data_IF_218673442873
#
_entry.id   IF_218673442873
#
_cell.length_a   1.000
_cell.length_b   1.000
_cell.length_c   1.000
_cell.angle_alpha   90.00
_cell.angle_beta   90.00
_cell.angle_gamma   90.00
#
_symmetry.space_group_name_H-M   'P 1'
#
loop_
_entity.id
_entity.type
_entity.pdbx_description
1 polymer ?
#
# COMPACT_ATOMS: atom_id res chain seq x y z
N UNK A 1 14.90 11.93 -12.11
CA UNK A 1 13.91 10.50 -11.39
C UNK A 1 12.72 10.72 -10.75
N UNK A 2 11.97 10.84 -11.32
CA UNK A 2 10.60 11.21 -11.09
C UNK A 2 9.33 9.78 -11.08
N UNK A 3 9.00 9.12 -9.75
CA UNK A 3 8.35 8.51 -10.22
C UNK A 3 6.78 8.87 -9.90
N UNK A 4 6.03 9.17 -11.14
CA UNK A 4 4.56 9.54 -10.90
C UNK A 4 3.42 8.83 -10.76
N UNK A 5 3.04 8.99 -9.26
CA UNK A 5 1.61 8.45 -8.69
C UNK A 5 0.89 8.94 -9.39
N UNK A 6 0.15 8.55 -10.34
CA UNK A 6 -1.44 9.46 -10.59
C UNK A 6 -2.31 8.86 -9.90
N UNK A 7 -3.08 9.14 -9.19
CA UNK A 7 -4.71 9.11 -8.88
C UNK A 7 -5.73 10.15 -9.45
N UNK A 8 -6.27 9.96 -10.30
CA UNK A 8 -7.52 10.83 -11.03
C UNK A 8 -9.26 10.48 -10.17
N UNK A 9 -9.40 11.29 -9.20
CA UNK A 9 -10.91 10.86 -8.86
C UNK A 9 -11.97 11.48 -10.17
N UNK A 10 -12.41 10.34 -10.92
CA UNK A 10 -14.11 11.16 -11.40
C UNK A 10 -14.90 10.89 -10.43
N UNK A 11 -15.33 12.31 -10.55
CA UNK A 11 -16.75 12.82 -9.64
C UNK A 11 -17.84 12.20 -10.59
N UNK A 12 -18.68 11.76 -10.08
CA UNK A 12 -20.24 12.09 -10.48
C UNK A 12 -20.82 10.80 -8.72
N UNK A 13 -21.84 11.79 -9.08
CA UNK A 13 -22.86 11.81 -7.77
C UNK A 13 -24.36 10.68 -7.54
N UNK A 14 -24.46 10.67 -6.64
CA UNK A 14 -25.51 9.78 -6.17
C UNK A 14 -26.11 8.07 -5.46
N UNK A 15 -25.59 8.20 -4.33
CA UNK A 15 -26.13 7.35 -3.53
C UNK A 15 -26.60 5.71 -3.53
N UNK A 16 -25.98 5.06 -2.63
CA UNK A 16 -26.94 3.76 -2.10
C UNK A 16 -26.25 2.65 -2.94
N UNK A 17 -25.09 2.10 -2.86
CA UNK A 17 -24.61 0.97 -3.08
C UNK A 17 -23.15 1.30 -3.15
N UNK A 18 -21.99 1.36 -2.09
CA UNK A 18 -20.40 1.24 -2.31
C UNK A 18 -19.82 -0.05 -3.22
N UNK A 19 -20.05 0.88 -4.61
CA UNK A 19 -19.71 0.21 -5.77
C UNK A 19 -18.13 1.00 -5.84
N UNK A 20 -17.54 0.45 -5.08
CA UNK A 20 -15.72 0.77 -5.44
C UNK A 20 -15.29 0.74 -6.40
N UNK A 21 -14.98 1.56 -7.35
CA UNK A 21 -14.11 1.33 -8.74
C UNK A 21 -12.54 1.71 -7.76
N UNK A 22 -11.87 0.40 -7.58
CA UNK A 22 -10.12 0.60 -7.63
C UNK A 22 -10.16 1.15 -9.03
N UNK A 23 -9.57 2.05 -9.33
CA UNK A 23 -8.93 2.51 -10.44
C UNK A 23 -7.85 1.46 -10.56
N UNK A 24 -7.68 1.06 -12.04
CA UNK A 24 -6.07 0.30 -12.42
C UNK A 24 -4.87 0.76 -11.53
N UNK A 25 -4.38 -0.69 -11.16
CA UNK A 25 -3.31 -0.40 -10.47
C UNK A 25 -2.10 -0.39 -11.36
N UNK A 26 -1.91 1.24 -11.68
CA UNK A 26 -0.88 0.99 -12.78
C UNK A 26 0.50 1.79 -11.56
N UNK A 27 1.85 1.39 -12.37
CA UNK A 27 2.63 1.46 -11.77
C UNK A 27 3.87 1.74 -12.66
N UNK A 28 4.43 3.43 -12.62
CA UNK A 28 5.76 3.46 -13.96
C UNK A 28 6.64 3.79 -13.36
N UNK A 29 7.48 3.10 -14.24
CA UNK A 29 9.57 3.39 -13.76
C UNK A 29 9.77 4.03 -15.25
N UNK A 30 10.43 5.29 -15.24
CA UNK A 30 10.81 5.97 -16.05
C UNK A 30 10.01 6.27 -17.85
N UNK A 31 8.85 6.42 -17.23
CA UNK A 31 7.13 6.59 -17.95
C UNK A 31 6.51 5.35 -18.98
N UNK A 32 7.58 4.24 -18.40
CA UNK A 32 7.12 2.73 -18.99
C UNK A 32 6.10 2.10 -17.85
N UNK A 33 5.28 1.73 -18.61
CA UNK A 33 3.88 1.23 -17.18
C UNK A 33 4.70 -0.51 -17.16
N UNK A 34 5.07 -0.62 -15.68
CA UNK A 34 5.75 -2.54 -15.03
C UNK A 34 4.89 -2.56 -14.28
N UNK A 35 3.55 -2.73 -14.04
CA UNK A 35 2.52 -2.28 -13.07
C UNK A 35 2.35 -4.71 -13.27
N UNK A 36 2.41 -5.34 -14.16
CA UNK A 36 2.11 -6.67 -14.42
C UNK A 36 3.82 -7.22 -14.30
N UNK A 37 4.77 -6.70 -14.49
CA UNK A 37 6.55 -7.01 -14.34
C UNK A 37 6.33 -7.06 -12.70
N UNK A 38 6.10 -5.70 -11.68
CA UNK A 38 6.26 -5.83 -10.46
C UNK A 38 6.20 -6.90 -9.89
N UNK A 39 4.90 -7.50 -10.20
CA UNK A 39 4.17 -8.58 -9.28
C UNK A 39 4.66 -10.39 -9.83
N UNK A 40 5.64 -10.48 -10.73
CA UNK A 40 6.20 -11.42 -10.41
C UNK A 40 7.24 -12.51 -9.49
N UNK A 41 6.88 -12.99 -9.44
CA UNK A 41 8.01 -14.10 -8.50
C UNK A 41 9.24 -13.64 -8.51
N UNK A 42 10.22 -13.39 -9.56
CA UNK A 42 11.55 -12.84 -9.59
C UNK A 42 11.89 -11.84 -9.14
N UNK A 43 10.61 -10.84 -9.22
CA UNK A 43 11.03 -9.63 -8.72
C UNK A 43 10.72 -9.72 -7.03
N UNK A 44 10.25 -10.74 -6.70
CA UNK A 44 9.32 -10.57 -5.06
C UNK A 44 10.37 -11.02 -4.26
N UNK A 45 11.57 -12.15 -5.20
CA UNK A 45 12.34 -12.21 -4.28
C UNK A 45 13.32 -11.59 -4.68
N UNK A 46 13.68 -10.66 -5.55
CA UNK A 46 14.72 -9.52 -5.34
C UNK A 46 14.80 -8.67 -4.51
N UNK A 47 13.25 -8.26 -4.31
CA UNK A 47 13.35 -7.14 -3.37
C UNK A 47 13.37 -7.44 -1.59
N UNK A 48 12.96 -8.66 -1.29
CA UNK A 48 13.64 -9.20 0.00
C UNK A 48 14.95 -8.60 0.11
N UNK A 49 15.44 -9.26 -0.81
CA UNK A 49 17.25 -8.82 -0.63
C UNK A 49 17.59 -7.74 -0.73
N UNK A 50 16.82 -6.50 -1.00
CA UNK A 50 17.42 -5.53 -1.56
C UNK A 50 16.64 -4.59 -0.26
N UNK A 51 15.59 -4.96 0.29
CA UNK A 51 14.68 -4.44 1.25
C UNK A 51 15.43 -4.45 2.56
N UNK A 52 16.81 -5.35 2.47
CA UNK A 52 18.03 -5.41 3.74
C UNK A 52 19.17 -4.12 3.95
N UNK A 53 19.23 -3.80 2.54
CA UNK A 53 20.04 -2.32 2.90
C UNK A 53 19.70 -1.66 3.42
N UNK A 54 20.06 -1.08 4.70
CA UNK A 54 19.79 0.25 5.31
C UNK A 54 19.62 1.47 4.60
N UNK A 55 20.48 2.10 3.81
CA UNK A 55 20.80 3.11 3.19
C UNK A 55 19.42 2.88 2.17
N UNK A 56 19.01 2.04 1.38
CA UNK A 56 17.92 1.84 0.32
C UNK A 56 16.86 1.92 1.16
N UNK A 57 16.61 1.68 2.36
CA UNK A 57 15.51 1.45 3.15
C UNK A 57 15.37 3.53 3.67
N UNK A 58 16.62 3.86 4.15
CA UNK A 58 16.44 5.33 4.40
C UNK A 58 15.74 6.06 3.03
N UNK A 59 16.63 5.88 1.57
CA UNK A 59 15.85 6.43 0.67
C UNK A 59 14.89 6.30 0.23
N UNK A 60 14.17 5.49 0.61
CA UNK A 60 12.23 4.91 0.32
C UNK A 60 11.82 5.46 1.61
N UNK A 61 12.83 5.64 2.80
CA UNK A 61 11.50 6.35 4.08
C UNK A 61 11.86 8.00 3.62
N UNK A 62 12.38 8.39 3.81
CA UNK A 62 12.32 10.24 3.17
C UNK A 62 11.47 10.70 1.92
N UNK A 63 11.35 9.52 0.83
CA UNK A 63 10.83 9.47 -0.18
C UNK A 63 9.38 9.23 0.23
N UNK A 64 9.03 8.28 0.84
CA UNK A 64 7.52 7.85 1.49
C UNK A 64 7.28 9.29 2.40
N UNK A 65 7.77 10.02 2.77
CA UNK A 65 7.21 11.05 4.25
C UNK A 65 7.34 12.00 3.07
N UNK A 66 7.90 12.32 1.33
CA UNK A 66 7.62 13.48 0.76
C UNK A 66 6.44 13.30 0.43
N UNK A 67 6.22 12.27 -0.29
CA UNK A 67 4.70 11.66 -0.73
C UNK A 67 3.46 12.34 0.44
N UNK A 68 4.01 11.73 1.71
CA UNK A 68 2.88 11.92 2.62
C UNK A 68 3.00 13.94 3.06
N UNK A 69 3.60 14.75 3.09
CA UNK A 69 3.96 15.71 3.29
C UNK A 69 2.80 16.61 2.33
N UNK A 70 2.03 17.66 3.21
CA UNK A 70 1.53 18.89 2.43
C UNK A 70 2.66 19.23 1.36
N UNK A 71 2.21 19.85 -0.43
CA UNK A 71 2.72 20.40 -1.05
C UNK A 71 3.29 21.74 -0.38
N UNK A 72 4.48 21.98 -0.47
CA UNK A 72 5.18 23.85 -0.01
C UNK A 72 4.48 24.20 -1.01
N UNK A 73 3.53 25.04 -1.63
CA UNK A 73 3.49 26.15 -2.86
C UNK A 73 4.34 27.34 -2.11
N UNK A 74 5.71 26.97 -2.43
CA UNK A 74 7.07 28.01 -2.40
C UNK A 74 7.48 28.05 -3.63
N UNK A 75 7.15 28.33 -4.22
CA UNK A 75 8.07 28.80 -5.67
C UNK A 75 7.29 29.62 -6.82
N UNK A 76 6.61 30.37 -6.54
CA UNK A 76 6.79 31.88 -7.70
C UNK A 76 6.47 33.03 -6.62
N UNK A 77 7.60 33.74 -6.46
CA UNK A 77 7.12 35.23 -6.04
C UNK A 77 7.15 35.56 -7.50
N UNK A 78 6.61 36.52 -7.94
CA UNK A 78 6.89 37.32 -9.53
C UNK A 78 5.72 37.52 -10.27
N UNK A 79 4.53 37.40 -10.26
CA UNK A 79 4.38 38.20 -10.93
C UNK A 79 2.64 38.25 -10.70
N UNK A 80 2.72 40.23 -10.42
CA UNK A 80 1.57 40.44 -10.19
C UNK A 80 0.60 41.33 -11.14
N UNK A 81 -0.28 40.28 -11.79
CA UNK A 81 -1.15 40.75 -12.15
C UNK A 81 -2.54 39.82 -11.79
N UNK A 82 -3.41 40.37 -11.23
CA UNK A 82 -5.13 39.92 -11.49
C UNK A 82 -5.22 39.04 -12.17
N UNK A 83 -6.05 37.98 -11.43
CA UNK A 83 -7.05 37.04 -11.67
C UNK A 83 -6.99 36.51 -10.43
N UNK A 84 -8.32 36.18 -10.00
CA UNK A 84 -8.60 35.53 -8.63
C UNK A 84 -8.62 34.38 -8.15
N UNK A 85 -7.69 34.15 -7.14
CA UNK A 85 -7.39 33.12 -6.65
C UNK A 85 -7.86 31.91 -5.78
N UNK A 86 -7.37 30.52 -6.90
CA UNK A 86 -7.88 29.39 -6.03
C UNK A 86 -6.49 28.93 -5.53
N UNK A 87 -6.41 29.38 -4.86
CA UNK A 87 -4.67 28.62 -4.27
C UNK A 87 -4.98 27.20 -3.71
N UNK A 88 -5.25 26.78 -4.56
CA UNK A 88 -5.33 25.04 -3.62
C UNK A 88 -4.13 24.56 -3.29
N UNK A 89 -4.74 25.11 -1.52
CA UNK A 89 -3.07 24.49 -0.76
C UNK A 89 -3.68 23.38 -0.50
N UNK A 90 -3.53 22.16 -1.27
CA UNK A 90 -3.74 20.81 -1.16
C UNK A 90 -1.99 20.26 -1.14
N UNK A 91 -2.57 19.54 0.12
CA UNK A 91 -1.63 17.76 0.28
C UNK A 91 -1.64 16.88 -1.54
N UNK A 92 -0.76 16.62 -1.80
CA UNK A 92 -0.88 16.26 -3.63
C UNK A 92 -2.04 15.05 -3.06
N UNK A 93 -2.39 14.44 -1.82
CA UNK A 93 -3.50 13.43 -1.70
C UNK A 93 -4.48 13.94 -1.00
N UNK A 94 -5.13 15.49 -1.08
CA UNK A 94 -5.91 16.18 -0.09
C UNK A 94 -6.02 15.90 1.46
N UNK A 95 -7.16 15.94 2.52
CA UNK A 95 -7.38 15.72 4.32
C UNK A 95 -6.64 14.78 3.95
N UNK A 96 -6.43 13.86 3.37
CA UNK A 96 -5.87 12.14 4.00
C UNK A 96 -5.56 11.11 3.58
N UNK A 97 -4.28 10.47 4.06
CA UNK A 97 -3.64 9.16 2.88
C UNK A 97 -3.71 7.58 3.47
N UNK A 98 -4.07 7.12 2.98
CA UNK A 98 -3.74 5.51 3.53
C UNK A 98 -2.47 5.17 3.40
N UNK A 99 -1.49 4.54 3.69
CA UNK A 99 -0.43 4.03 3.07
C UNK A 99 -0.41 2.25 3.91
N UNK A 100 -0.55 1.23 2.83
CA UNK A 100 0.10 0.00 3.21
C UNK A 100 1.64 -0.34 3.27
N UNK A 101 2.30 -0.90 3.90
CA UNK A 101 3.48 -1.36 4.56
C UNK A 101 3.55 -2.18 5.67
N UNK A 102 5.19 -2.71 5.88
CA UNK A 102 5.31 -3.34 7.06
C UNK A 102 5.86 -2.54 7.91
N UNK A 103 6.59 -1.48 7.70
CA UNK A 103 6.66 -0.83 8.90
C UNK A 103 6.36 0.79 9.27
N UNK A 104 4.80 1.26 8.28
CA UNK A 104 4.85 1.98 8.14
C UNK A 104 4.19 2.83 9.78
N UNK A 105 3.19 2.02 10.41
CA UNK A 105 3.21 2.36 11.62
C UNK A 105 4.28 2.35 13.05
N UNK A 106 5.28 1.85 12.62
CA UNK A 106 6.64 1.94 13.65
C UNK A 106 7.98 3.38 13.04
N UNK A 107 7.86 2.89 11.95
CA UNK A 107 9.28 4.05 11.21
C UNK A 107 8.86 5.14 10.69
N UNK A 108 7.86 4.92 9.44
CA UNK A 108 7.49 6.05 8.59
C UNK A 108 6.41 6.99 8.95
N UNK A 109 5.73 6.61 9.95
CA UNK A 109 4.49 7.41 10.51
C UNK A 109 4.32 7.07 11.68
N UNK A 110 5.81 7.26 12.75
CA UNK A 110 5.31 7.08 13.66
C UNK A 110 3.79 7.55 15.13
N UNK A 111 3.56 8.72 14.49
CA UNK A 111 2.47 9.55 14.80
C UNK A 111 1.09 9.70 14.02
N UNK A 112 0.90 8.02 13.40
CA UNK A 112 -0.17 8.55 11.97
C UNK A 112 -1.71 8.28 13.06
N UNK A 113 -2.39 9.20 12.99
CA UNK A 113 -3.58 9.25 13.51
C UNK A 113 -4.58 7.60 13.82
N UNK A 114 -4.27 6.65 12.87
CA UNK A 114 -5.06 5.46 13.25
C UNK A 114 -4.06 4.38 12.66
N UNK A 115 -3.46 3.27 12.95
CA UNK A 115 -2.66 2.39 12.79
C UNK A 115 -3.42 0.68 13.06
N UNK A 116 -3.33 0.25 11.92
CA UNK A 116 -3.88 -1.06 11.73
C UNK A 116 -3.12 -2.57 11.28
N UNK A 117 -2.43 -3.35 12.39
CA UNK A 117 -1.81 -4.30 11.93
C UNK A 117 -2.74 -5.25 11.75
N UNK A 118 -2.73 -5.75 10.32
CA UNK A 118 -3.96 -6.64 10.05
C UNK A 118 -2.75 -7.89 10.14
N UNK A 119 -3.93 -8.86 10.48
CA UNK A 119 -3.16 -10.09 10.73
C UNK A 119 -4.03 -11.50 10.13
N UNK A 120 -3.54 -12.90 9.62
CA UNK A 120 -4.02 -13.90 9.00
C UNK A 120 -3.04 -15.07 9.09
N UNK A 121 -3.74 -16.67 9.48
CA UNK A 121 -2.60 -17.62 9.35
C UNK A 121 -1.93 -17.51 7.69
N UNK A 122 -0.90 -18.04 7.92
CA UNK A 122 0.09 -18.35 7.17
C UNK A 122 -0.71 -19.17 5.36
N UNK A 123 -1.64 -20.39 6.40
CA UNK A 123 -2.61 -21.47 5.19
C UNK A 123 -3.38 -20.49 4.82
N UNK A 124 -4.22 -18.77 5.48
CA UNK A 124 -5.15 -18.56 4.68
C UNK A 124 -4.37 -17.39 3.80
N UNK A 125 -3.48 -17.08 4.10
CA UNK A 125 -2.62 -15.93 3.37
C UNK A 125 -1.81 -17.03 1.85
N UNK A 126 -1.59 -18.00 2.28
CA UNK A 126 -1.21 -18.46 1.38
C UNK A 126 -1.81 -19.18 -0.10
N UNK A 127 -3.82 -19.40 0.46
CA UNK A 127 -4.97 -19.38 -0.15
C UNK A 127 -4.91 -18.87 -0.66
N UNK A 128 -5.46 -17.39 -0.57
CA UNK A 128 -5.62 -16.26 -1.39
C UNK A 128 -4.63 -15.64 -1.82
N UNK A 129 -3.47 -15.98 -1.71
CA UNK A 129 -2.20 -15.85 -3.00
C UNK A 129 -2.08 -16.67 -4.00
N UNK A 130 -2.42 -18.14 -3.72
CA UNK A 130 -2.30 -19.13 -5.07
C UNK A 130 -3.68 -18.64 -5.55
N UNK A 131 -5.15 -18.59 -5.13
CA UNK A 131 -6.11 -18.02 -5.99
C UNK A 131 -5.83 -16.71 -6.93
N UNK A 132 -5.20 -15.62 -5.89
CA UNK A 132 -4.70 -14.78 -6.84
C UNK A 132 -4.27 -15.23 -8.24
N UNK A 133 -3.17 -16.03 -8.19
CA UNK A 133 -2.43 -16.07 -9.02
C UNK A 133 -2.84 -17.03 -10.35
N UNK A 134 -3.84 -18.47 -9.55
CA UNK A 134 -4.89 -18.85 -10.80
C UNK A 134 -5.65 -18.26 -11.49
N UNK A 135 -6.15 -16.92 -11.01
CA UNK A 135 -7.17 -15.50 -11.96
C UNK A 135 -6.27 -14.91 -12.36
N UNK A 136 -5.34 -14.46 -12.60
CA UNK A 136 -3.85 -14.39 -13.34
C UNK A 136 -3.91 -14.97 -14.50
N UNK A 137 -3.21 -16.25 -14.11
CA UNK A 137 -3.22 -17.30 -15.36
C UNK A 137 -4.26 -17.43 -16.48
N UNK A 138 -5.23 -17.31 -15.75
CA UNK A 138 -6.90 -17.34 -16.65
C UNK A 138 -6.68 -16.62 -17.87
N UNK A 139 -6.24 -14.85 -17.10
CA UNK A 139 -6.81 -13.72 -17.69
C UNK A 139 -5.47 -13.36 -18.68
N UNK A 140 -4.33 -13.99 -18.71
CA UNK A 140 -3.36 -13.40 -19.10
C UNK A 140 -3.06 -15.04 -20.41
N UNK A 141 -3.15 -14.50 -21.83
CA UNK A 141 -2.48 -15.61 -22.54
C UNK A 141 -0.81 -15.86 -22.90
N UNK A 142 -0.19 -16.17 -21.31
CA UNK A 142 0.92 -16.04 -21.61
C UNK A 142 1.14 -17.12 -21.11
N UNK A 143 2.00 -18.26 -21.78
CA UNK A 143 1.88 -19.86 -21.62
C UNK A 143 2.85 -19.86 -20.14
N UNK A 144 2.58 -19.62 -18.83
CA UNK A 144 3.22 -20.08 -18.19
C UNK A 144 3.59 -21.79 -18.10
N UNK A 145 3.41 -22.06 -18.76
CA UNK A 145 3.63 -23.81 -18.59
C UNK A 145 4.69 -24.67 -18.00
N UNK A 146 5.56 -23.29 -18.63
CA UNK A 146 7.27 -23.79 -17.72
C UNK A 146 7.51 -23.51 -15.79
N UNK A 147 6.71 -22.88 -15.49
CA UNK A 147 7.14 -22.46 -14.20
C UNK A 147 6.41 -23.81 -12.69
N UNK A 148 7.44 -25.02 -12.65
CA UNK A 148 7.62 -25.67 -11.54
C UNK A 148 7.09 -25.21 -10.58
N UNK A 149 7.30 -24.19 -9.91
CA UNK A 149 7.04 -23.76 -8.46
C UNK A 149 5.71 -23.21 -8.57
N UNK A 150 4.79 -23.39 -9.36
CA UNK A 150 3.46 -23.16 -9.07
C UNK A 150 2.49 -24.26 -8.20
N UNK A 151 3.10 -24.02 -7.17
CA UNK A 151 2.00 -24.88 -6.04
C UNK A 151 1.39 -24.14 -4.60
N UNK A 152 0.72 -24.63 -3.94
CA UNK A 152 0.10 -24.33 -2.35
C UNK A 152 1.63 -24.56 -1.80
N UNK A 153 2.28 -25.69 -1.64
CA UNK A 153 3.00 -25.42 -0.93
C UNK A 153 4.30 -24.73 -1.21
N UNK A 154 4.98 -24.58 -2.20
CA UNK A 154 5.59 -23.38 -2.29
C UNK A 154 5.49 -22.14 -2.19
N UNK A 155 4.36 -21.76 -2.31
CA UNK A 155 3.39 -20.36 -1.86
C UNK A 155 3.56 -20.49 -0.46
N UNK A 156 3.34 -21.67 0.50
CA UNK A 156 3.34 -21.51 2.01
C UNK A 156 4.31 -21.36 2.14
N UNK A 157 5.47 -22.08 1.53
CA UNK A 157 6.70 -22.30 2.52
C UNK A 157 7.42 -20.75 2.13
N UNK A 158 7.28 -20.13 0.98
CA UNK A 158 7.61 -18.51 0.30
C UNK A 158 7.15 -17.70 1.55
N UNK A 159 5.71 -17.64 1.88
CA UNK A 159 5.03 -16.95 2.98
C UNK A 159 5.90 -17.05 4.28
N UNK A 160 6.33 -18.17 4.53
CA UNK A 160 6.57 -18.69 6.09
C UNK A 160 7.66 -18.18 6.20
N UNK A 161 8.59 -18.36 5.19
CA UNK A 161 10.55 -17.56 5.24
C UNK A 161 10.12 -16.58 4.97
N UNK A 162 9.55 -15.56 4.44
CA UNK A 162 9.21 -14.28 4.27
C UNK A 162 8.94 -13.60 5.64
N UNK A 163 7.88 -14.31 6.47
CA UNK A 163 7.32 -13.96 7.39
C UNK A 163 8.33 -14.11 8.67
N UNK A 164 9.03 -15.04 8.34
CA UNK A 164 10.32 -15.34 9.19
C UNK A 164 11.33 -13.90 9.28
N UNK A 165 12.17 -13.90 7.94
CA UNK A 165 12.69 -12.62 7.53
C UNK A 165 12.31 -11.36 7.93
N UNK A 166 11.08 -10.87 7.81
CA UNK A 166 11.00 -9.72 7.82
C UNK A 166 10.55 -9.58 9.45
N UNK A 167 10.59 -10.52 10.44
CA UNK A 167 10.57 -10.08 11.91
C UNK A 167 11.67 -10.41 12.19
N UNK A 168 12.70 -11.33 11.97
CA UNK A 168 13.78 -11.53 12.22
C UNK A 168 15.11 -10.30 11.98
N UNK A 169 14.79 -9.59 10.56
CA UNK A 169 15.19 -8.50 10.34
C UNK A 169 16.17 -7.56 11.89
N UNK A 170 17.87 -7.06 11.11
CA UNK A 170 18.11 -6.30 12.33
C UNK A 170 17.34 -4.87 12.19
N UNK A 171 17.34 -4.32 10.72
CA UNK A 171 16.52 -3.03 10.98
C UNK A 171 15.17 -3.03 10.26
N UNK A 172 14.41 -2.10 10.75
CA UNK A 172 12.97 -2.03 10.64
C UNK A 172 12.27 -3.74 10.89
N UNK A 173 12.60 -4.67 12.07
CA UNK A 173 11.70 -5.79 11.72
C UNK A 173 10.41 -5.38 11.76
N UNK A 174 9.50 -6.38 11.15
CA UNK A 174 7.75 -6.48 11.60
C UNK A 174 7.56 -6.58 12.85
N UNK A 175 6.84 -5.85 13.36
CA UNK A 175 6.46 -5.35 14.21
C UNK A 175 5.28 -4.38 14.90
N UNK A 176 4.34 -4.55 15.34
CA UNK A 176 3.26 -4.30 16.09
C UNK A 176 3.52 -2.90 16.25
N UNK A 177 3.28 -1.77 16.27
CA UNK A 177 3.10 -0.58 16.77
C UNK A 177 2.53 -0.70 18.56
N UNK A 178 2.71 0.02 18.99
CA UNK A 178 2.64 -0.45 20.26
C UNK A 178 0.62 0.12 20.47
N UNK A 179 0.45 1.20 19.91
CA UNK A 179 -0.83 1.52 19.80
C UNK A 179 -1.45 1.10 18.81
N UNK A 180 -1.01 0.31 18.01
CA UNK A 180 -2.14 -0.29 16.66
C UNK A 180 -3.00 -1.27 16.98
N UNK A 181 -3.83 -0.61 16.61
CA UNK A 181 -5.06 -1.83 16.34
C UNK A 181 -4.73 -3.00 15.71
N UNK A 182 -5.16 -4.60 16.84
CA UNK A 182 -5.14 -5.22 15.77
C UNK A 182 -6.33 -5.95 14.75
N UNK A 183 -6.18 -6.30 13.24
CA UNK A 183 -7.33 -6.45 12.99
C UNK A 183 -6.99 -7.64 12.39
N UNK A 184 -8.08 -9.44 12.78
CA UNK A 184 -7.62 -10.33 12.01
C UNK A 184 -8.47 -10.79 10.84
N UNK A 185 -8.15 -10.89 10.02
CA UNK A 185 -8.90 -11.22 9.05
C UNK A 185 -9.12 -12.47 8.52
N UNK A 186 -8.57 -13.63 9.01
CA UNK A 186 -8.27 -14.82 8.61
C UNK A 186 -10.09 -15.30 8.20
N UNK A 187 -10.99 -15.41 8.72
CA UNK A 187 -12.30 -15.69 8.85
C UNK A 187 -13.17 -14.76 7.88
N UNK A 188 -12.67 -13.35 7.59
CA UNK A 188 -13.34 -12.07 6.91
C UNK A 188 -13.57 -12.01 5.48
N UNK A 189 -14.52 -11.86 4.90
CA UNK A 189 -14.42 -11.18 3.37
C UNK A 189 -13.66 -10.18 3.62
N UNK A 190 -13.67 -10.08 2.28
CA UNK A 190 -13.04 -8.30 1.79
C UNK A 190 -14.05 -6.70 1.96
N UNK A 191 -15.35 -7.65 1.96
CA UNK A 191 -16.72 -6.24 2.57
C UNK A 191 -16.52 -6.42 4.03
N UNK A 192 -16.45 -7.12 4.92
CA UNK A 192 -16.33 -6.99 6.52
C UNK A 192 -15.02 -6.63 6.85
N UNK A 193 -14.02 -7.01 6.47
CA UNK A 193 -12.65 -6.59 6.34
C UNK A 193 -12.70 -4.14 6.36
N UNK A 194 -13.48 -4.56 5.06
CA UNK A 194 -13.75 -2.40 4.80
C UNK A 194 -14.78 -2.18 5.65
N UNK A 195 -15.54 -2.89 6.00
CA UNK A 195 -16.59 -2.36 7.27
C UNK A 195 -15.99 -2.03 8.43
N UNK A 196 -15.16 -2.82 8.95
CA UNK A 196 -14.03 -2.87 10.32
C UNK A 196 -13.56 -1.87 10.23
N UNK A 197 -12.53 -1.81 8.89
CA UNK A 197 -11.47 -0.61 8.45
C UNK A 197 -12.48 0.60 8.79
N UNK A 198 -13.83 0.97 8.41
CA UNK A 198 -14.83 2.04 8.30
C UNK A 198 -15.14 2.48 9.22
N UNK A 199 -15.13 1.08 10.81
CA UNK A 199 -15.89 1.91 12.02
C UNK A 199 -14.29 2.18 12.49
N UNK A 200 -13.26 1.76 12.60
CA UNK A 200 -12.19 1.99 12.82
C UNK A 200 -11.82 3.56 12.74
N UNK A 201 -11.84 3.69 11.63
CA UNK A 201 -11.72 5.23 11.22
C UNK A 201 -12.67 6.25 11.52
N UNK A 202 -14.43 6.21 11.97
CA UNK A 202 -15.05 7.33 12.43
C UNK A 202 -14.90 7.10 13.73
N UNK A 203 -14.64 5.39 14.34
CA UNK A 203 -14.62 5.67 16.10
C UNK A 203 -13.31 7.05 16.41
N UNK A 204 -12.09 6.91 15.49
CA UNK A 204 -10.81 7.40 15.45
C UNK A 204 -11.23 8.94 15.32
N UNK A 205 -11.74 9.81 14.33
CA UNK A 205 -12.66 10.89 13.80
C UNK A 205 -13.07 11.29 15.24
N UNK A 206 -14.15 10.44 15.82
CA UNK A 206 -15.24 11.04 16.72
C UNK A 206 -14.65 11.38 18.18
N UNK A 207 -13.28 10.61 18.31
CA UNK A 207 -12.66 10.87 19.47
C UNK A 207 -11.44 11.91 19.45
N UNK A 208 -11.46 12.25 17.83
CA UNK A 208 -10.77 13.67 17.76
C UNK A 208 -10.99 15.25 17.93
N UNK A 209 -12.61 15.21 17.80
CA UNK A 209 -13.30 15.91 17.88
C UNK A 209 -14.00 16.39 19.70
N UNK A 210 -13.57 15.38 20.70
CA UNK A 210 -13.86 15.79 21.75
C UNK A 210 -13.05 16.16 22.50
#
# INVERSE_FOLDING_TARGET
METIIKSKPKSTSENSSMSEKFTKNLVYLNGSDVSTELRTNQINRIVSLVAKFEEIRNAVLIKQQELASPVNSKSSQRDNSNHSSLTETGNKFGNGLVMDGRDIGTRVFPNANLKVFMTADAKIRAQRRFDEMLKLKQTSSFDLAENSDFSFDSILSEINRRDYEDQTRKHSPLTKAADAVVLDTGELSIPQVVDKMFSLVLDRMDKQHK
#
